data_IF_457260361343
#
_entry.id   IF_457260361343
#
_cell.length_a   1.000
_cell.length_b   1.000
_cell.length_c   1.000
_cell.angle_alpha   90.00
_cell.angle_beta   90.00
_cell.angle_gamma   90.00
#
_symmetry.space_group_name_H-M   'P 1'
#
loop_
_entity.id
_entity.type
_entity.pdbx_description
1 polymer ?
#
# COMPACT_ATOMS: atom_id res chain seq x y z
N UNK A 1 -12.73 32.37 -14.62
CA UNK A 1 -14.36 31.36 -13.82
C UNK A 1 -14.01 29.63 -14.61
N UNK A 2 -12.99 29.84 -15.17
CA UNK A 2 -12.58 28.07 -15.55
C UNK A 2 -11.77 27.63 -14.65
N UNK A 3 -10.77 28.21 -13.87
CA UNK A 3 -9.54 27.77 -12.67
C UNK A 3 -10.08 27.53 -11.80
N UNK A 4 -11.49 27.81 -11.25
CA UNK A 4 -12.10 27.40 -9.66
C UNK A 4 -13.12 26.53 -9.85
N UNK A 5 -13.41 25.70 -10.99
CA UNK A 5 -13.57 24.03 -11.14
C UNK A 5 -12.94 23.49 -10.51
N UNK A 6 -11.64 23.23 -10.67
CA UNK A 6 -10.39 22.38 -10.44
C UNK A 6 -10.42 21.54 -9.31
N UNK A 7 -11.20 22.40 -8.36
CA UNK A 7 -11.66 21.94 -6.34
C UNK A 7 -12.81 21.04 -6.09
N UNK A 8 -14.11 21.50 -7.04
CA UNK A 8 -15.08 20.98 -6.96
C UNK A 8 -15.85 19.26 -7.39
N UNK A 9 -14.98 19.05 -8.23
CA UNK A 9 -15.60 17.06 -8.85
C UNK A 9 -14.53 16.28 -8.66
N UNK A 10 -14.02 16.55 -7.36
CA UNK A 10 -13.51 14.84 -6.79
C UNK A 10 -13.99 14.15 -5.98
N UNK A 11 -15.40 14.82 -5.57
CA UNK A 11 -16.43 13.83 -4.94
C UNK A 11 -17.11 12.73 -5.66
N UNK A 12 -16.71 12.21 -6.40
CA UNK A 12 -17.24 10.83 -6.87
C UNK A 12 -16.50 9.49 -8.03
N UNK A 13 -15.20 9.48 -8.13
CA UNK A 13 -14.37 8.85 -8.80
C UNK A 13 -13.02 8.66 -7.69
N UNK A 14 -13.04 7.72 -7.33
CA UNK A 14 -12.58 7.26 -6.15
C UNK A 14 -11.14 7.26 -6.59
N UNK A 15 -10.41 7.76 -5.10
CA UNK A 15 -9.01 7.76 -4.44
C UNK A 15 -8.32 6.84 -4.98
N UNK A 16 -7.24 6.80 -5.86
CA UNK A 16 -6.14 5.62 -6.19
C UNK A 16 -4.36 6.61 -6.38
N UNK A 17 -4.37 8.17 -6.08
CA UNK A 17 -3.60 9.21 -5.84
C UNK A 17 -3.11 9.43 -4.60
N UNK A 18 -2.44 9.35 -3.57
CA UNK A 18 -2.17 9.44 -2.70
C UNK A 18 -0.39 9.25 -2.27
N UNK A 19 0.10 9.53 -3.33
CA UNK A 19 2.17 9.52 -3.29
C UNK A 19 2.32 10.96 -3.37
N UNK A 20 1.64 12.46 -3.41
CA UNK A 20 1.73 14.06 -3.51
C UNK A 20 1.77 14.28 -2.11
N UNK A 21 3.20 13.86 -1.27
CA UNK A 21 3.12 14.91 -0.58
C UNK A 21 4.39 15.33 -0.66
N UNK A 22 4.23 17.18 -0.73
CA UNK A 22 4.53 18.35 -0.34
C UNK A 22 5.99 17.96 -0.89
N UNK A 23 6.38 18.19 -2.59
CA UNK A 23 7.60 19.20 -2.77
C UNK A 23 6.55 20.62 -3.31
N UNK A 24 7.08 21.42 -2.30
CA UNK A 24 6.77 22.69 -2.38
C UNK A 24 8.22 23.27 -3.56
N UNK A 25 7.33 22.88 -4.87
CA UNK A 25 8.09 23.26 -6.27
C UNK A 25 8.90 25.02 -6.08
N UNK A 26 10.20 25.26 -5.95
CA UNK A 26 10.95 26.75 -6.15
C UNK A 26 10.00 27.15 -7.14
N UNK A 27 8.47 27.82 -6.81
CA UNK A 27 8.23 28.59 -7.92
C UNK A 27 8.91 29.52 -8.34
N UNK A 28 9.61 29.54 -9.39
CA UNK A 28 10.27 30.27 -10.76
C UNK A 28 9.01 30.58 -10.67
N UNK A 29 9.10 31.59 -10.97
CA UNK A 29 7.34 32.26 -12.02
C UNK A 29 8.28 32.31 -13.25
N UNK A 30 8.42 31.10 -14.10
CA UNK A 30 8.20 31.30 -15.58
C UNK A 30 6.67 31.67 -16.07
N UNK A 31 6.29 32.34 -16.81
CA UNK A 31 4.96 32.18 -17.80
C UNK A 31 4.82 31.26 -17.99
N UNK A 32 3.88 30.82 -17.81
CA UNK A 32 3.37 29.14 -18.43
C UNK A 32 2.22 30.05 -20.07
N UNK A 33 3.27 29.39 -20.70
CA UNK A 33 2.52 29.57 -22.44
C UNK A 33 1.69 28.28 -22.67
N UNK A 34 1.10 28.68 -23.54
CA UNK A 34 0.00 27.87 -24.22
C UNK A 34 0.24 27.48 -25.83
N UNK A 35 0.21 26.28 -26.23
CA UNK A 35 0.56 26.12 -27.58
C UNK A 35 -0.68 24.50 -28.26
N UNK A 36 -1.90 25.08 -28.70
CA UNK A 36 -2.95 24.25 -28.97
C UNK A 36 -3.30 23.45 -28.15
N UNK A 37 -3.33 22.31 -27.48
CA UNK A 37 -3.52 21.62 -26.01
C UNK A 37 -2.50 21.52 -25.15
N UNK A 38 -1.35 21.83 -25.57
CA UNK A 38 0.01 21.78 -24.62
C UNK A 38 0.12 23.36 -23.50
N UNK A 39 0.66 23.44 -22.73
CA UNK A 39 1.04 23.82 -21.86
C UNK A 39 2.75 23.90 -21.31
N UNK A 40 3.66 24.89 -21.92
CA UNK A 40 4.77 24.27 -22.20
C UNK A 40 5.47 25.71 -21.41
N UNK A 41 6.98 25.66 -20.77
CA UNK A 41 7.96 26.50 -20.50
C UNK A 41 9.02 26.59 -21.38
N UNK A 42 9.49 28.30 -21.48
CA UNK A 42 10.66 28.30 -22.24
C UNK A 42 11.75 27.86 -21.90
N UNK A 43 13.15 27.15 -22.28
CA UNK A 43 14.27 26.79 -21.17
C UNK A 43 15.73 27.50 -22.08
N UNK A 44 16.06 27.88 -21.01
CA UNK A 44 17.43 28.56 -21.23
C UNK A 44 18.41 27.41 -20.90
N UNK A 45 19.33 26.47 -21.47
CA UNK A 45 20.09 25.33 -21.20
C UNK A 45 21.35 26.42 -20.54
N UNK A 46 21.77 27.28 -20.62
CA UNK A 46 22.97 27.79 -20.35
C UNK A 46 23.36 29.13 -19.75
N UNK A 47 22.12 29.43 -19.17
CA UNK A 47 21.43 30.79 -18.67
C UNK A 47 22.35 32.33 -18.91
N UNK A 48 22.07 32.05 -20.40
CA UNK A 48 22.77 33.20 -20.72
C UNK A 48 21.74 34.34 -21.23
N UNK A 49 20.34 34.31 -21.04
CA UNK A 49 19.37 35.13 -21.13
C UNK A 49 18.50 34.55 -22.35
N UNK A 50 18.64 33.68 -23.27
CA UNK A 50 17.99 33.09 -24.44
C UNK A 50 17.98 31.71 -24.21
N UNK A 51 16.41 31.74 -24.48
CA UNK A 51 15.78 30.42 -24.78
C UNK A 51 16.14 29.53 -25.65
N UNK A 52 16.41 28.34 -25.59
CA UNK A 52 16.53 27.22 -26.66
C UNK A 52 16.05 26.26 -26.85
N UNK A 53 15.18 25.81 -26.07
CA UNK A 53 14.18 24.64 -25.73
C UNK A 53 12.83 24.83 -25.49
N UNK A 54 12.15 23.91 -25.59
CA UNK A 54 10.47 23.94 -24.80
C UNK A 54 10.48 22.82 -24.06
N UNK A 55 10.07 22.86 -22.59
CA UNK A 55 9.60 21.98 -21.92
C UNK A 55 7.88 21.90 -21.85
N UNK A 56 7.43 20.43 -22.58
CA UNK A 56 5.88 20.47 -22.14
C UNK A 56 5.47 20.58 -20.71
N UNK A 57 5.03 21.14 -19.90
CA UNK A 57 4.18 21.06 -18.41
C UNK A 57 3.12 20.68 -18.20
N UNK A 58 1.85 20.79 -19.14
CA UNK A 58 0.73 20.50 -18.73
C UNK A 58 -0.07 20.02 -20.02
N UNK A 59 -1.12 19.41 -20.04
CA UNK A 59 -1.87 19.27 -21.75
C UNK A 59 -3.33 19.29 -21.25
N UNK A 60 -4.08 19.52 -22.10
CA UNK A 60 -5.81 19.18 -21.94
C UNK A 60 -6.10 18.09 -21.78
N UNK A 61 -7.01 17.81 -20.06
CA UNK A 61 -7.52 16.43 -19.71
C UNK A 61 -8.13 15.85 -20.54
N UNK A 62 -8.58 16.71 -21.83
CA UNK A 62 -9.75 16.07 -22.72
C UNK A 62 -8.93 15.69 -23.95
N UNK A 63 -7.86 15.50 -24.46
CA UNK A 63 -7.08 15.21 -25.13
C UNK A 63 -7.63 13.89 -25.34
N UNK A 64 -7.85 13.67 -26.72
CA UNK A 64 -8.06 12.18 -27.20
C UNK A 64 -6.81 11.04 -28.30
N UNK A 65 -6.32 12.31 -28.70
CA UNK A 65 -5.43 12.68 -29.47
C UNK A 65 -4.36 13.29 -29.53
N UNK A 66 -2.80 12.94 -28.66
CA UNK A 66 -1.84 14.21 -28.56
C UNK A 66 -0.72 13.67 -30.23
N UNK A 67 -0.34 15.03 -30.92
CA UNK A 67 0.85 14.87 -31.77
C UNK A 67 1.67 16.14 -30.98
N UNK A 68 2.72 15.68 -30.06
CA UNK A 68 3.70 16.56 -29.78
C UNK A 68 4.12 17.35 -30.85
N UNK A 69 4.73 19.13 -31.15
CA UNK A 69 4.92 19.33 -32.27
C UNK A 69 6.73 19.06 -31.88
N UNK A 70 7.77 18.97 -33.10
CA UNK A 70 8.82 18.80 -32.93
C UNK A 70 9.47 20.28 -32.18
N UNK A 71 8.85 21.95 -33.09
CA UNK A 71 9.47 22.54 -32.16
C UNK A 71 7.77 23.64 -32.11
N UNK A 72 8.13 24.72 -30.90
CA UNK A 72 6.83 26.03 -30.36
C UNK A 72 7.80 26.88 -30.35
N UNK A 73 7.23 27.89 -31.11
CA UNK A 73 8.16 29.15 -31.29
C UNK A 73 9.09 29.39 -31.83
N UNK A 74 9.92 28.21 -33.01
CA UNK A 74 11.05 28.40 -33.81
C UNK A 74 12.15 27.64 -32.44
N UNK A 75 11.54 27.34 -31.59
CA UNK A 75 12.81 26.32 -30.67
C UNK A 75 12.32 24.85 -30.59
N UNK A 76 13.33 23.57 -29.89
CA UNK A 76 12.79 22.40 -30.03
C UNK A 76 12.02 21.91 -29.16
N UNK A 77 11.59 20.92 -29.01
CA UNK A 77 10.50 20.76 -27.71
C UNK A 77 11.46 18.83 -27.39
N UNK A 78 12.17 19.88 -26.21
CA UNK A 78 13.28 18.51 -25.65
C UNK A 78 12.76 17.89 -24.44
N UNK A 79 12.00 18.28 -23.92
CA UNK A 79 10.99 17.22 -22.67
C UNK A 79 9.81 17.36 -22.93
N UNK A 80 9.22 16.37 -21.70
CA UNK A 80 7.88 16.15 -21.62
C UNK A 80 7.45 15.83 -19.77
N UNK A 81 7.57 16.65 -19.18
CA UNK A 81 7.30 16.76 -17.63
C UNK A 81 6.64 15.46 -17.03
N UNK A 82 7.18 15.68 -16.23
CA UNK A 82 6.11 14.15 -15.08
C UNK A 82 4.99 15.22 -15.00
N UNK A 83 3.37 13.88 -14.73
CA UNK A 83 2.22 14.35 -15.21
C UNK A 83 1.57 15.13 -16.10
N UNK A 84 2.26 15.53 -17.53
CA UNK A 84 2.16 15.97 -18.61
C UNK A 84 0.65 15.61 -19.04
N UNK A 85 0.39 14.48 -18.97
CA UNK A 85 -0.37 13.68 -19.74
C UNK A 85 -1.08 12.58 -18.89
N UNK A 86 -1.12 13.02 -16.97
CA UNK A 86 -2.15 12.53 -16.07
C UNK A 86 -3.16 12.64 -16.02
N UNK A 87 -4.06 11.83 -16.28
CA UNK A 87 -5.59 11.82 -16.27
C UNK A 87 -6.04 12.36 -17.37
N UNK A 88 -5.19 12.19 -18.55
CA UNK A 88 -5.91 11.92 -19.93
C UNK A 88 -6.99 10.93 -20.47
N UNK A 89 -8.12 10.68 -19.71
CA UNK A 89 -8.28 9.69 -19.54
C UNK A 89 -9.36 9.17 -20.98
N UNK A 90 -9.10 10.29 -21.76
CA UNK A 90 -9.53 10.19 -23.26
C UNK A 90 -8.83 9.50 -24.16
N UNK A 91 -7.43 10.19 -23.62
CA UNK A 91 -6.06 9.84 -24.33
C UNK A 91 -5.91 8.25 -24.67
N UNK A 92 -5.74 8.21 -26.14
CA UNK A 92 -5.88 6.83 -26.95
C UNK A 92 -4.61 6.74 -27.73
N UNK A 93 -4.02 7.91 -28.18
CA UNK A 93 -2.72 7.80 -29.07
C UNK A 93 -2.05 9.06 -28.82
N UNK A 94 -0.50 8.70 -28.93
CA UNK A 94 0.35 10.15 -28.55
C UNK A 94 1.23 9.88 -29.28
N UNK A 95 1.88 10.95 -30.15
CA UNK A 95 2.89 10.65 -31.37
C UNK A 95 4.00 11.84 -30.76
N UNK A 96 5.60 11.14 -30.85
CA UNK A 96 6.67 11.82 -30.05
C UNK A 96 7.66 12.04 -30.68
N UNK A 97 8.21 13.75 -31.43
CA UNK A 97 8.75 13.90 -32.34
C UNK A 97 10.07 13.59 -32.13
N UNK A 98 10.84 14.15 -33.02
CA UNK A 98 12.33 13.75 -33.35
C UNK A 98 13.20 14.43 -31.85
N UNK A 99 12.82 16.10 -31.65
CA UNK A 99 13.31 17.39 -30.80
C UNK A 99 13.07 16.32 -29.73
N UNK A 100 12.28 15.52 -28.95
CA UNK A 100 12.32 14.70 -27.48
C UNK A 100 12.95 14.13 -27.21
N UNK A 101 14.42 14.83 -25.96
CA UNK A 101 15.21 14.26 -25.58
C UNK A 101 15.13 13.64 -24.29
N UNK A 102 14.22 14.06 -23.82
CA UNK A 102 13.65 13.90 -21.84
C UNK A 102 12.30 13.15 -21.68
N UNK A 103 11.47 12.43 -21.58
CA UNK A 103 10.80 12.00 -20.61
C UNK A 103 10.40 11.59 -19.30
N UNK A 104 10.06 12.33 -18.30
CA UNK A 104 9.65 11.81 -17.42
C UNK A 104 9.21 11.25 -16.94
N UNK A 105 9.23 10.01 -15.63
CA UNK A 105 8.62 8.82 -15.30
C UNK A 105 7.27 8.68 -15.68
N UNK A 106 6.79 9.67 -14.64
CA UNK A 106 5.21 10.10 -14.89
C UNK A 106 4.51 10.24 -15.83
N UNK A 107 5.11 10.80 -16.63
CA UNK A 107 4.69 12.04 -17.69
C UNK A 107 3.40 11.23 -18.19
N UNK A 108 2.74 9.54 -18.16
CA UNK A 108 1.60 8.87 -18.86
C UNK A 108 1.32 8.62 -17.43
N UNK A 109 0.87 8.72 -16.19
CA UNK A 109 0.46 8.42 -15.14
C UNK A 109 -1.01 8.05 -15.41
N UNK A 110 -1.65 7.25 -15.03
CA UNK A 110 -3.22 7.16 -15.31
C UNK A 110 -3.63 7.26 -16.60
N UNK A 111 -3.43 7.03 -17.56
CA UNK A 111 -3.50 7.19 -18.82
C UNK A 111 -4.51 5.66 -19.36
N UNK A 112 -5.70 5.61 -18.40
CA UNK A 112 -5.75 4.41 -18.71
C UNK A 112 -6.60 4.06 -20.06
N UNK A 113 -6.87 4.99 -21.27
CA UNK A 113 -7.35 4.37 -22.60
C UNK A 113 -6.01 4.71 -23.44
N UNK A 114 -4.89 4.81 -23.42
CA UNK A 114 -3.87 4.92 -24.13
C UNK A 114 -3.40 3.13 -24.59
N UNK A 115 -3.75 3.21 -25.89
CA UNK A 115 -3.30 2.08 -27.00
C UNK A 115 -2.33 1.91 -27.23
N UNK A 116 -1.97 3.28 -28.22
CA UNK A 116 -0.44 3.63 -28.99
C UNK A 116 0.45 4.52 -28.43
N UNK A 117 1.54 4.29 -28.19
CA UNK A 117 2.51 5.42 -28.19
C UNK A 117 3.58 5.41 -29.40
N UNK A 118 3.97 6.21 -30.39
CA UNK A 118 4.23 6.45 -31.75
C UNK A 118 5.42 7.28 -31.60
N UNK A 119 6.48 7.59 -31.80
CA UNK A 119 7.78 7.83 -31.95
C UNK A 119 8.62 7.96 -33.55
N UNK A 120 8.31 9.23 -33.68
CA UNK A 120 9.04 9.56 -35.15
C UNK A 120 10.64 8.48 -35.48
N UNK A 121 10.25 8.02 -37.00
CA UNK A 121 11.70 7.47 -37.11
C UNK A 121 12.85 7.92 -37.01
N UNK A 122 12.88 9.32 -36.96
CA UNK A 122 14.50 9.94 -36.81
C UNK A 122 14.71 10.57 -35.63
N UNK A 123 13.74 9.60 -34.38
CA UNK A 123 14.29 9.83 -33.37
C UNK A 123 15.61 9.27 -32.61
N UNK A 124 16.52 10.03 -32.00
CA UNK A 124 17.65 9.57 -31.98
C UNK A 124 17.74 9.13 -30.17
N UNK A 125 17.03 9.23 -29.64
CA UNK A 125 16.33 9.19 -28.14
C UNK A 125 15.42 8.18 -27.58
N UNK A 126 14.25 8.00 -28.28
CA UNK A 126 13.48 6.72 -28.35
C UNK A 126 12.97 6.16 -29.44
N UNK A 127 12.01 5.26 -29.45
CA UNK A 127 11.16 4.37 -30.28
C UNK A 127 10.04 3.83 -29.66
N UNK A 128 9.54 3.53 -31.18
CA UNK A 128 7.96 2.56 -30.79
C UNK A 128 8.34 1.14 -31.30
N UNK A 129 8.23 0.04 -30.74
CA UNK A 129 7.89 -1.26 -31.08
C UNK A 129 6.60 -1.20 -30.73
N UNK A 130 5.52 -1.71 -31.83
CA UNK A 130 3.98 -1.90 -31.67
C UNK A 130 3.21 -1.32 -30.72
N UNK A 131 3.52 0.18 -30.41
CA UNK A 131 3.09 0.95 -29.98
C UNK A 131 3.67 1.48 -28.39
N UNK A 132 4.77 0.15 -28.01
CA UNK A 132 5.30 0.33 -26.63
C UNK A 132 6.63 1.30 -26.50
N UNK A 133 6.99 1.94 -25.67
CA UNK A 133 8.03 3.02 -25.48
C UNK A 133 9.34 2.63 -25.23
N UNK A 134 10.14 2.65 -26.23
CA UNK A 134 11.32 2.17 -25.82
C UNK A 134 12.31 3.75 -25.77
N UNK A 135 13.67 3.28 -25.29
CA UNK A 135 14.52 4.42 -25.87
C UNK A 135 14.90 3.97 -26.98
N UNK A 136 15.97 4.65 -27.64
CA UNK A 136 16.53 4.01 -29.16
C UNK A 136 17.01 2.94 -29.19
N UNK A 137 17.45 2.38 -28.28
CA UNK A 137 18.61 1.25 -28.12
C UNK A 137 17.61 -0.24 -27.70
N UNK A 138 16.37 0.14 -27.28
CA UNK A 138 15.17 -0.65 -26.70
C UNK A 138 15.99 -1.48 -25.26
N UNK A 139 16.76 -1.11 -24.76
CA UNK A 139 17.80 -1.27 -23.35
C UNK A 139 16.51 -1.21 -21.93
N UNK A 140 15.64 -0.13 -22.57
CA UNK A 140 14.75 0.64 -21.51
C UNK A 140 13.61 0.37 -21.85
N UNK A 141 12.42 -0.06 -21.27
CA UNK A 141 11.04 -0.04 -21.66
C UNK A 141 10.40 0.45 -20.68
N UNK A 142 10.10 1.83 -21.44
CA UNK A 142 9.49 3.41 -21.11
C UNK A 142 8.37 3.24 -20.89
N UNK A 143 7.31 2.80 -21.36
CA UNK A 143 5.94 2.62 -21.29
C UNK A 143 5.03 1.25 -22.14
N UNK A 144 4.12 0.84 -21.33
CA UNK A 144 3.37 0.07 -22.24
C UNK A 144 1.81 0.92 -22.04
N UNK A 145 1.19 0.82 -23.46
CA UNK A 145 0.11 1.52 -23.35
C UNK A 145 -0.90 0.93 -22.36
N UNK A 146 -1.66 1.52 -21.35
CA UNK A 146 -2.37 0.95 -20.62
C UNK A 146 -3.89 0.12 -20.67
N UNK A 147 -4.14 0.82 -22.24
CA UNK A 147 -5.51 0.42 -22.62
C UNK A 147 -5.23 -0.58 -23.69
N UNK A 148 -3.82 -1.16 -23.98
CA UNK A 148 -3.29 -2.05 -25.63
C UNK A 148 -4.14 -3.31 -25.15
N UNK A 149 -4.64 -3.40 -26.08
CA UNK A 149 -5.38 -4.51 -26.02
C UNK A 149 -4.71 -6.42 -26.22
N UNK A 150 -3.47 -6.29 -25.96
CA UNK A 150 -2.64 -7.60 -25.70
C UNK A 150 -3.05 -8.39 -24.54
N UNK A 151 -3.29 -8.92 -24.38
CA UNK A 151 -3.36 -10.44 -23.22
C UNK A 151 -2.37 -10.54 -22.99
N UNK A 152 -1.45 -11.11 -23.63
CA UNK A 152 -0.11 -11.78 -22.96
C UNK A 152 0.84 -10.70 -23.66
N UNK A 153 1.72 -10.54 -22.95
CA UNK A 153 3.07 -9.58 -23.32
C UNK A 153 4.71 -9.91 -23.31
N UNK A 154 5.48 -10.75 -23.95
CA UNK A 154 6.84 -10.80 -23.85
C UNK A 154 7.38 -10.00 -23.97
N UNK A 155 8.57 -9.23 -22.91
CA UNK A 155 9.06 -8.00 -23.37
C UNK A 155 10.35 -8.61 -24.40
N UNK A 156 10.89 -7.90 -25.54
CA UNK A 156 11.77 -8.43 -26.38
C UNK A 156 13.23 -8.78 -24.93
N UNK A 157 14.13 -9.53 -25.60
CA UNK A 157 15.49 -9.77 -25.29
C UNK A 157 16.31 -8.48 -25.66
N UNK A 158 16.89 -8.36 -24.91
CA UNK A 158 17.59 -6.75 -25.01
C UNK A 158 17.36 -6.25 -23.90
N UNK A 159 16.18 -5.83 -23.81
CA UNK A 159 15.65 -5.06 -22.76
C UNK A 159 16.54 -5.34 -21.18
N UNK A 160 17.32 -4.81 -20.79
CA UNK A 160 17.73 -4.40 -19.28
C UNK A 160 16.94 -3.89 -18.17
N UNK A 161 16.22 -2.82 -18.69
CA UNK A 161 15.16 -2.31 -17.53
C UNK A 161 14.18 -1.75 -18.18
N UNK A 162 13.15 -2.05 -17.09
CA UNK A 162 11.55 -1.73 -16.88
C UNK A 162 11.50 -0.42 -15.88
N UNK A 163 10.96 0.62 -16.31
CA UNK A 163 10.93 2.02 -16.35
C UNK A 163 9.81 1.85 -14.91
N UNK A 164 9.72 2.99 -13.91
CA UNK A 164 8.99 2.93 -12.63
C UNK A 164 7.12 3.27 -13.63
N UNK A 165 6.07 2.54 -13.24
CA UNK A 165 5.31 3.22 -14.15
C UNK A 165 4.63 2.69 -15.64
N UNK A 166 5.89 1.70 -16.01
CA UNK A 166 6.29 1.37 -17.25
C UNK A 166 4.72 0.08 -17.91
N UNK A 167 4.17 -0.22 -16.84
CA UNK A 167 3.39 -1.62 -16.65
C UNK A 167 2.04 -0.71 -15.72
N UNK A 168 1.91 0.51 -15.43
CA UNK A 168 0.61 0.83 -14.81
C UNK A 168 -0.39 0.49 -15.63
N UNK A 169 -1.58 0.61 -14.88
CA UNK A 169 -2.72 0.63 -15.09
C UNK A 169 -3.29 -0.66 -16.69
N UNK A 170 -2.53 -1.61 -16.70
CA UNK A 170 -2.50 -2.28 -18.37
C UNK A 170 -3.67 -3.37 -17.80
N UNK A 171 -4.70 -3.11 -17.91
CA UNK A 171 -6.36 -3.35 -17.32
C UNK A 171 -6.25 -4.41 -18.61
N UNK A 172 -5.96 -4.60 -19.83
CA UNK A 172 -5.75 -6.17 -20.19
C UNK A 172 -4.87 -7.15 -20.39
N UNK A 173 -3.50 -6.96 -19.65
CA UNK A 173 -3.00 -8.00 -19.87
C UNK A 173 -3.43 -8.54 -18.71
N UNK A 174 -2.96 -9.88 -19.21
CA UNK A 174 -3.58 -11.01 -18.29
C UNK A 174 -2.06 -11.94 -17.95
N UNK A 175 -1.14 -12.12 -18.58
CA UNK A 175 0.38 -12.35 -18.74
C UNK A 175 1.41 -11.39 -18.80
N UNK A 176 2.32 -11.39 -18.31
CA UNK A 176 3.49 -10.31 -18.78
C UNK A 176 5.21 -11.56 -18.57
N UNK A 177 5.63 -11.66 -19.85
CA UNK A 177 7.15 -12.58 -19.82
C UNK A 177 7.96 -11.89 -19.56
N UNK A 178 9.18 -11.65 -18.55
CA UNK A 178 10.56 -11.12 -18.25
C UNK A 178 11.15 -12.00 -18.94
N UNK A 179 12.32 -11.27 -19.90
CA UNK A 179 12.76 -12.10 -20.36
C UNK A 179 14.60 -12.58 -19.12
N UNK A 180 15.60 -12.77 -19.97
CA UNK A 180 16.58 -13.07 -19.25
C UNK A 180 17.63 -11.89 -19.16
N UNK A 181 17.43 -10.84 -19.81
CA UNK A 181 18.61 -9.68 -19.88
C UNK A 181 18.04 -8.55 -18.80
N UNK A 182 16.26 -8.48 -18.54
CA UNK A 182 16.25 -7.76 -17.59
C UNK A 182 17.03 -7.81 -16.37
N UNK A 183 17.20 -6.16 -15.60
CA UNK A 183 18.15 -6.48 -14.54
C UNK A 183 17.30 -5.43 -13.28
N UNK A 184 16.54 -4.54 -14.13
CA UNK A 184 16.32 -3.75 -13.36
C UNK A 184 14.57 -3.21 -13.40
N UNK A 185 13.95 -2.83 -12.22
CA UNK A 185 12.59 -2.53 -12.76
C UNK A 185 12.25 -1.62 -11.51
N UNK A 186 12.24 -0.11 -12.32
CA UNK A 186 12.09 1.05 -11.65
C UNK A 186 13.44 1.13 -10.76
N UNK A 187 13.18 2.66 -10.16
CA UNK A 187 14.01 3.10 -9.04
C UNK A 187 13.89 2.28 -7.87
N UNK A 188 12.99 1.86 -7.44
CA UNK A 188 12.59 1.45 -6.10
C UNK A 188 12.37 -0.34 -5.93
N UNK A 189 12.29 -0.48 -7.36
CA UNK A 189 11.38 -2.13 -7.46
C UNK A 189 10.00 -2.03 -7.74
N UNK A 190 9.52 -1.51 -7.19
CA UNK A 190 7.99 -1.83 -6.29
C UNK A 190 6.72 -0.85 -7.43
N UNK A 191 6.75 0.09 -8.46
CA UNK A 191 6.16 0.36 -9.01
C UNK A 191 6.09 0.37 -10.75
N UNK A 192 6.21 -0.68 -11.16
CA UNK A 192 7.00 -0.74 -12.56
C UNK A 192 5.85 -1.61 -13.17
N UNK A 193 4.78 -2.55 -12.13
CA UNK A 193 3.69 -2.97 -12.36
C UNK A 193 2.50 -3.06 -11.06
N UNK A 194 1.77 -1.88 -11.20
CA UNK A 194 1.12 -1.34 -10.57
C UNK A 194 -0.81 -1.65 -10.96
N UNK A 195 -1.40 -1.52 -10.74
CA UNK A 195 -2.85 -1.14 -11.11
C UNK A 195 -3.38 -1.76 -11.94
N UNK A 196 -2.63 -2.85 -12.74
CA UNK A 196 -2.68 -4.04 -13.67
C UNK A 196 -4.15 -5.22 -13.16
N UNK A 197 -5.23 -4.43 -12.97
CA UNK A 197 -6.14 -5.57 -12.20
C UNK A 197 -6.49 -6.67 -13.06
N UNK A 198 -5.94 -7.21 -14.24
CA UNK A 198 -6.33 -8.18 -14.98
C UNK A 198 -5.10 -9.22 -14.74
N UNK A 199 -3.90 -9.05 -14.38
CA UNK A 199 -2.43 -9.94 -14.63
C UNK A 199 -2.74 -10.82 -13.47
N UNK A 200 -2.80 -11.95 -14.38
CA UNK A 200 -3.00 -13.06 -13.48
C UNK A 200 -1.71 -14.05 -13.47
N UNK A 201 -0.26 -13.29 -14.32
CA UNK A 201 0.83 -14.29 -13.98
C UNK A 201 2.01 -13.31 -14.75
N UNK A 202 3.06 -12.83 -14.23
CA UNK A 202 4.32 -12.60 -14.30
C UNK A 202 5.04 -13.82 -14.28
N UNK A 203 5.48 -14.09 -15.33
CA UNK A 203 6.78 -15.49 -15.66
C UNK A 203 8.06 -14.73 -15.63
N UNK A 204 9.14 -15.37 -15.25
CA UNK A 204 10.54 -14.44 -15.66
C UNK A 204 11.02 -16.20 -16.65
N UNK A 205 12.18 -15.73 -17.25
CA UNK A 205 12.80 -16.65 -18.01
C UNK A 205 13.55 -17.70 -16.70
N UNK A 206 14.14 -18.71 -16.83
CA UNK A 206 14.55 -19.60 -16.21
C UNK A 206 16.26 -18.80 -16.20
N UNK A 207 16.64 -18.59 -17.03
CA UNK A 207 17.77 -18.02 -17.13
C UNK A 207 18.31 -16.43 -16.45
N UNK A 208 17.18 -15.41 -16.43
CA UNK A 208 17.34 -14.24 -15.50
C UNK A 208 18.18 -14.61 -14.30
N UNK A 209 19.02 -13.62 -14.22
CA UNK A 209 19.99 -13.56 -12.94
C UNK A 209 19.64 -12.68 -11.89
N UNK A 210 18.28 -11.75 -11.97
CA UNK A 210 18.02 -11.36 -10.99
C UNK A 210 16.83 -11.18 -10.63
N UNK A 211 15.70 -11.98 -11.50
CA UNK A 211 14.29 -12.04 -10.87
C UNK A 211 13.80 -13.98 -10.71
N UNK A 212 13.13 -14.23 -10.25
CA UNK A 212 12.30 -15.65 -10.27
C UNK A 212 10.86 -15.05 -10.28
N UNK A 213 10.27 -16.30 -10.94
CA UNK A 213 8.93 -16.51 -10.92
C UNK A 213 8.28 -17.42 -10.40
N UNK A 214 7.43 -17.97 -9.43
CA UNK A 214 6.96 -18.94 -8.76
C UNK A 214 5.60 -19.31 -8.74
N UNK A 215 4.68 -19.72 -9.60
CA UNK A 215 3.23 -20.04 -9.26
C UNK A 215 2.78 -18.76 -10.04
N UNK A 216 3.62 -17.81 -10.87
CA UNK A 216 2.96 -16.57 -11.59
C UNK A 216 3.39 -15.38 -11.06
N UNK A 217 3.70 -15.11 -9.55
CA UNK A 217 4.53 -14.25 -8.46
C UNK A 217 5.80 -14.25 -8.69
N UNK A 218 5.97 -12.76 -8.75
CA UNK A 218 7.17 -12.27 -9.07
C UNK A 218 7.97 -12.29 -7.56
N UNK A 219 9.32 -12.10 -7.86
CA UNK A 219 10.78 -12.29 -6.96
C UNK A 219 11.87 -11.91 -7.38
N UNK A 220 12.61 -11.40 -6.39
CA UNK A 220 13.82 -11.69 -6.66
C UNK A 220 14.67 -12.70 -7.00
N UNK A 221 15.70 -13.15 -7.37
CA UNK A 221 16.36 -14.26 -8.18
C UNK A 221 16.20 -15.59 -7.10
N UNK A 222 16.58 -15.21 -5.96
CA UNK A 222 16.74 -16.22 -4.59
C UNK A 222 15.52 -16.58 -3.86
N UNK A 223 14.46 -15.86 -4.72
CA UNK A 223 12.95 -15.89 -3.71
C UNK A 223 13.02 -15.54 -2.32
N UNK A 224 13.96 -14.09 -2.09
CA UNK A 224 13.95 -14.38 -0.90
C UNK A 224 12.81 -12.73 -0.44
N UNK A 225 12.67 -12.15 -1.43
CA UNK A 225 11.79 -11.01 -1.42
C UNK A 225 10.64 -11.08 -2.42
N UNK A 226 8.88 -11.07 -1.95
CA UNK A 226 8.15 -11.12 -2.69
C UNK A 226 8.07 -9.65 -3.47
N UNK A 227 8.27 -9.34 -4.91
CA UNK A 227 7.84 -8.25 -5.43
C UNK A 227 6.95 -8.07 -5.92
N UNK A 228 5.85 -8.84 -6.54
CA UNK A 228 4.47 -7.94 -7.35
C UNK A 228 3.83 -9.73 -6.88
N UNK A 229 3.05 -9.76 -6.78
CA UNK A 229 1.58 -10.38 -6.36
C UNK A 229 0.78 -9.99 -7.88
N UNK A 230 0.32 -10.72 -8.64
CA UNK A 230 -0.38 -10.57 -9.95
C UNK A 230 -1.95 -9.99 -8.94
N UNK A 231 -2.58 -9.09 -9.52
CA UNK A 231 -3.95 -8.36 -8.76
C UNK A 231 -5.02 -9.33 -9.45
N UNK A 232 -4.96 -9.94 -10.91
CA UNK A 232 -5.97 -10.48 -11.30
C UNK A 232 -5.87 -12.13 -11.49
N UNK A 233 -5.01 -12.67 -9.77
CA UNK A 233 -5.41 -14.01 -9.47
C UNK A 233 -6.71 -14.21 -8.56
N UNK A 234 -7.29 -15.14 -8.93
CA UNK A 234 -8.69 -15.11 -7.94
C UNK A 234 -8.74 -15.86 -6.75
N UNK A 235 -7.27 -16.56 -6.12
CA UNK A 235 -7.36 -16.84 -5.36
C UNK A 235 -7.78 -16.14 -4.23
N UNK A 236 -8.49 -16.38 -2.58
CA UNK A 236 -9.09 -15.37 -1.67
C UNK A 236 -8.03 -16.15 -0.43
N UNK A 237 -6.87 -17.19 -0.89
CA UNK A 237 -6.26 -17.34 0.00
C UNK A 237 -4.38 -17.59 -0.30
N UNK A 238 -3.34 -17.08 0.25
CA UNK A 238 -2.12 -16.97 -0.32
C UNK A 238 -1.39 -17.02 0.55
N UNK A 239 -0.55 -18.63 0.68
CA UNK A 239 0.47 -18.81 1.53
C UNK A 239 2.03 -18.34 0.80
N UNK A 240 2.74 -16.97 1.64
CA UNK A 240 4.03 -16.84 0.90
C UNK A 240 4.98 -17.82 1.21
N UNK A 241 5.84 -17.93 0.34
CA UNK A 241 6.66 -19.04 0.35
C UNK A 241 8.01 -18.64 1.43
N UNK A 242 8.09 -20.18 1.32
CA UNK A 242 9.11 -20.16 3.06
C UNK A 242 10.89 -19.60 2.72
N UNK A 243 11.20 -18.88 1.68
CA UNK A 243 12.17 -18.33 2.08
C UNK A 243 12.53 -16.96 1.72
N UNK A 244 10.78 -16.39 1.17
CA UNK A 244 10.32 -15.10 1.70
C UNK A 244 11.13 -14.61 2.89
N UNK A 245 12.39 -13.31 3.08
CA UNK A 245 12.19 -12.25 3.91
C UNK A 245 11.37 -11.25 4.21
N UNK A 246 11.15 -10.63 3.06
CA UNK A 246 10.78 -9.28 2.84
C UNK A 246 9.73 -9.61 1.53
N UNK A 247 8.82 -8.27 1.72
CA UNK A 247 7.55 -7.87 1.59
C UNK A 247 7.70 -6.90 0.86
N UNK A 248 8.29 -6.89 -0.48
CA UNK A 248 8.30 -5.43 -1.21
C UNK A 248 7.42 -4.41 -1.21
N UNK A 249 7.52 -3.32 -0.95
CA UNK A 249 6.93 -2.56 -1.15
C UNK A 249 5.61 -2.61 -1.97
N UNK A 250 4.62 -2.42 -2.14
CA UNK A 250 3.06 -2.07 -3.55
C UNK A 250 3.00 -4.16 -3.76
N UNK A 251 3.62 -5.10 -3.16
CA UNK A 251 4.00 -6.12 -3.66
C UNK A 251 2.62 -7.03 -3.42
N UNK A 252 1.49 -6.66 -2.59
CA UNK A 252 0.06 -7.02 -2.83
C UNK A 252 -1.06 -5.82 -2.86
N UNK A 253 -0.10 -4.71 -3.36
CA UNK A 253 -1.05 -3.54 -3.50
C UNK A 253 -2.13 -3.52 -4.64
N UNK A 254 -3.30 -3.32 -4.32
CA UNK A 254 -4.76 -3.61 -5.14
C UNK A 254 -5.36 -4.92 -5.42
N UNK A 255 -4.43 -6.26 -4.36
CA UNK A 255 -5.27 -7.51 -3.98
C UNK A 255 -6.53 -7.47 -3.30
N UNK A 256 -7.93 -7.31 -4.28
CA UNK A 256 -8.80 -6.61 -3.59
C UNK A 256 -9.58 -7.90 -2.61
N UNK A 257 -9.65 -8.97 -3.42
CA UNK A 257 -10.16 -9.83 -3.01
C UNK A 257 -9.54 -11.28 -2.25
N UNK A 258 -8.47 -11.12 -1.90
CA UNK A 258 -7.76 -11.49 -0.87
C UNK A 258 -7.55 -11.34 0.75
N UNK A 259 -8.51 -12.48 1.35
CA UNK A 259 -8.43 -12.66 2.50
C UNK A 259 -8.19 -12.90 3.38
N UNK A 260 -7.22 -14.02 3.56
CA UNK A 260 -6.11 -14.82 4.32
C UNK A 260 -4.75 -14.60 3.38
N UNK A 261 -4.13 -13.96 4.14
CA UNK A 261 -2.00 -13.99 3.51
C UNK A 261 -1.60 -15.00 4.82
N UNK A 262 -0.67 -15.98 4.91
CA UNK A 262 -0.12 -16.74 5.46
C UNK A 262 1.45 -16.11 5.18
N UNK A 263 2.08 -15.65 6.10
CA UNK A 263 2.97 -15.29 6.13
C UNK A 263 4.82 -15.95 6.88
N UNK A 264 5.56 -16.62 6.06
CA UNK A 264 6.41 -17.21 6.76
C UNK A 264 7.10 -16.76 8.38
N UNK A 265 7.52 -17.05 9.03
CA UNK A 265 8.72 -16.41 10.37
C UNK A 265 9.47 -15.95 10.34
N UNK A 266 10.29 -16.26 9.38
CA UNK A 266 11.28 -15.36 8.54
C UNK A 266 11.48 -14.28 8.07
N UNK A 267 10.11 -13.37 7.98
CA UNK A 267 9.63 -12.20 6.99
C UNK A 267 10.38 -11.20 8.61
N UNK A 268 11.54 -10.07 8.05
CA UNK A 268 11.57 -8.72 8.66
C UNK A 268 11.21 -7.62 8.24
N UNK A 269 10.59 -7.73 7.51
CA UNK A 269 9.98 -6.19 6.68
C UNK A 269 9.05 -6.05 5.94
N UNK A 270 7.80 -5.18 6.32
CA UNK A 270 6.83 -5.33 5.06
C UNK A 270 6.82 -3.62 4.28
N UNK A 271 7.35 -3.75 3.21
CA UNK A 271 7.56 -1.93 2.35
C UNK A 271 6.40 -1.75 2.38
N UNK A 272 6.47 -0.33 1.51
CA UNK A 272 5.77 1.12 1.12
C UNK A 272 4.30 0.80 0.60
N UNK A 273 3.27 0.91 1.09
CA UNK A 273 2.09 0.08 0.27
C UNK A 273 1.76 -1.27 0.05
N UNK A 274 2.62 -2.18 0.97
CA UNK A 274 2.98 -3.94 1.21
C UNK A 274 1.83 -4.59 1.17
N UNK A 275 0.30 -4.40 1.02
CA UNK A 275 -0.66 -4.55 1.35
C UNK A 275 -1.85 -3.61 1.22
N UNK A 276 -1.21 -2.49 0.61
CA UNK A 276 -2.23 -1.40 0.47
C UNK A 276 -3.77 -1.60 -0.49
N UNK A 277 -4.54 -1.21 -0.35
CA UNK A 277 -6.21 -2.23 -1.01
C UNK A 277 -6.45 -2.95 -0.57
N UNK A 278 -5.76 -3.87 0.15
CA UNK A 278 -6.32 -5.09 0.20
C UNK A 278 -7.47 -5.18 1.07
N UNK A 279 -8.40 -4.88 -0.15
CA UNK A 279 -9.98 -4.50 0.65
C UNK A 279 -10.74 -5.96 0.87
N UNK A 280 -10.28 -7.40 1.14
CA UNK A 280 -10.71 -8.74 1.49
C UNK A 280 -10.38 -8.88 2.81
N UNK A 281 -8.79 -7.93 2.88
CA UNK A 281 -7.93 -8.86 3.91
C UNK A 281 -8.84 -8.65 5.39
N UNK A 282 -9.09 -9.95 5.70
CA UNK A 282 -9.66 -9.58 6.98
C UNK A 282 -8.72 -9.83 8.82
N UNK A 283 -7.95 -10.25 8.47
CA UNK A 283 -7.29 -11.13 9.47
C UNK A 283 -5.39 -11.59 8.57
N UNK A 284 -4.57 -10.73 9.39
CA UNK A 284 -2.94 -10.88 8.98
C UNK A 284 -2.45 -11.17 10.28
N UNK A 285 -1.53 -12.62 10.53
CA UNK A 285 -0.81 -13.18 11.31
C UNK A 285 0.67 -12.58 11.18
N UNK A 286 1.18 -11.44 12.13
CA UNK A 286 2.35 -10.90 12.03
C UNK A 286 3.30 -11.97 12.62
N UNK A 287 4.67 -12.36 12.05
CA UNK A 287 5.63 -13.17 12.26
C UNK A 287 6.57 -12.50 13.53
N UNK A 288 6.82 -12.93 14.28
CA UNK A 288 7.86 -12.73 15.28
C UNK A 288 8.89 -11.56 15.03
N UNK A 289 9.53 -12.39 14.25
CA UNK A 289 10.73 -11.60 13.42
C UNK A 289 10.77 -9.90 12.75
N UNK A 290 9.49 -9.49 12.74
CA UNK A 290 9.21 -8.31 12.09
C UNK A 290 9.77 -7.31 12.51
N UNK A 291 10.72 -6.56 12.10
CA UNK A 291 11.61 -5.29 12.57
C UNK A 291 10.43 -4.08 12.31
N UNK A 292 9.84 -3.93 11.34
CA UNK A 292 9.39 -2.69 10.41
C UNK A 292 8.10 -2.87 9.81
N UNK A 293 7.55 -1.70 9.59
CA UNK A 293 6.34 -1.25 8.56
C UNK A 293 6.20 -0.07 7.96
N UNK A 294 6.09 -0.30 6.55
CA UNK A 294 6.63 1.10 5.99
C UNK A 294 4.95 1.78 5.92
N UNK A 295 5.35 2.94 5.12
CA UNK A 295 4.20 3.83 4.82
C UNK A 295 3.25 3.18 4.13
N UNK A 296 1.97 3.53 3.97
CA UNK A 296 1.18 2.80 4.08
C UNK A 296 0.68 1.64 3.35
N UNK A 297 1.18 0.69 4.71
CA UNK A 297 1.74 -0.72 4.24
C UNK A 297 0.41 -1.41 4.26
N UNK A 298 -0.65 -0.97 5.04
CA UNK A 298 -2.56 -1.66 5.06
C UNK A 298 -3.27 -0.58 5.43
N UNK A 299 -2.62 0.44 4.62
CA UNK A 299 -3.81 1.60 3.38
C UNK A 299 -5.13 1.13 2.66
N UNK A 300 -6.52 1.25 3.52
CA UNK A 300 -7.78 0.91 2.65
C UNK A 300 -7.82 0.00 2.52
N UNK A 301 -7.06 -0.82 3.77
CA UNK A 301 -7.89 -2.27 4.04
C UNK A 301 -9.14 -2.40 4.89
N UNK A 302 -9.88 -2.06 4.15
CA UNK A 302 -11.47 -2.08 4.70
C UNK A 302 -11.78 -3.06 5.67
N UNK A 303 -12.03 -4.36 5.42
CA UNK A 303 -12.00 -5.46 6.25
C UNK A 303 -11.06 -5.93 7.27
N UNK A 304 -9.92 -5.27 7.26
CA UNK A 304 -8.85 -5.60 8.60
C UNK A 304 -9.97 -5.42 9.81
N UNK A 305 -10.25 -6.25 10.37
CA UNK A 305 -10.94 -6.11 11.67
C UNK A 305 -9.60 -6.01 13.47
N UNK A 306 -9.12 -6.29 12.99
CA UNK A 306 -7.60 -6.38 14.41
C UNK A 306 -6.50 -7.01 14.10
N UNK A 307 -5.64 -6.27 14.25
CA UNK A 307 -3.84 -6.44 14.14
C UNK A 307 -2.58 -6.75 15.55
N UNK A 308 -2.48 -7.55 15.37
CA UNK A 308 -1.09 -7.56 16.49
C UNK A 308 0.28 -7.25 15.98
N UNK A 309 0.68 -6.15 16.43
CA UNK A 309 2.21 -5.59 16.34
C UNK A 309 3.48 -6.42 16.77
N UNK A 310 3.94 -7.57 16.21
CA UNK A 310 5.02 -7.92 17.93
C UNK A 310 6.18 -6.95 17.95
N UNK A 311 6.47 -7.71 19.11
CA UNK A 311 7.58 -6.96 20.11
C UNK A 311 8.91 -6.64 19.37
N UNK A 312 9.25 -7.25 17.95
CA UNK A 312 9.98 -6.82 17.34
C UNK A 312 10.34 -5.32 16.26
N UNK A 313 8.62 -5.59 16.29
CA UNK A 313 9.29 -4.23 15.30
C UNK A 313 9.04 -2.67 16.07
N UNK A 314 10.09 -1.77 15.50
CA UNK A 314 10.96 -0.86 15.80
C UNK A 314 10.10 0.35 15.42
N UNK A 315 9.47 0.39 14.66
CA UNK A 315 8.63 1.63 13.36
C UNK A 315 7.28 1.09 12.86
N UNK A 316 6.79 2.07 13.29
CA UNK A 316 5.72 1.59 12.04
C UNK A 316 5.41 2.95 11.53
N UNK A 317 5.37 2.74 10.08
CA UNK A 317 5.39 4.14 8.83
C UNK A 317 4.25 4.61 8.83
N UNK A 318 4.61 6.15 8.61
CA UNK A 318 3.69 7.05 8.36
C UNK A 318 2.01 6.56 7.52
N UNK A 319 0.51 6.88 7.72
CA UNK A 319 -0.70 6.37 7.24
C UNK A 319 -0.77 5.06 7.02
N UNK A 320 -0.09 4.07 8.13
CA UNK A 320 0.56 2.65 7.99
C UNK A 320 -1.38 1.87 7.91
N UNK A 321 -2.15 2.42 9.11
CA UNK A 321 -3.36 1.53 8.76
C UNK A 321 -4.76 3.03 8.67
N UNK A 322 -4.21 4.13 7.47
CA UNK A 322 -5.74 4.88 7.41
C UNK A 322 -6.46 4.23 6.50
N UNK A 323 -7.30 4.76 6.39
CA UNK A 323 -8.95 4.24 5.81
C UNK A 323 -8.98 2.17 6.30
N UNK A 324 -8.45 1.97 7.26
CA UNK A 324 -9.09 1.06 7.50
C UNK A 324 -10.27 0.82 8.44
N UNK A 325 -11.65 1.06 7.89
CA UNK A 325 -12.66 0.85 8.46
C UNK A 325 -13.58 0.26 9.48
N UNK A 326 -12.95 -1.25 9.16
CA UNK A 326 -13.55 -2.07 9.86
C UNK A 326 -12.97 -2.82 11.02
N UNK A 327 -11.43 -1.93 11.21
CA UNK A 327 -10.09 -2.04 12.27
C UNK A 327 -10.77 -1.71 13.73
N UNK A 328 -11.22 -2.46 14.58
CA UNK A 328 -11.61 -2.26 16.27
C UNK A 328 -10.74 -2.47 16.89
N UNK A 329 -9.19 -2.71 16.76
CA UNK A 329 -8.24 -2.59 17.89
C UNK A 329 -6.83 -3.08 16.93
N UNK A 330 -6.11 -2.31 17.46
CA UNK A 330 -4.48 -2.55 17.23
C UNK A 330 -3.38 -2.80 18.49
N UNK A 331 -3.37 -4.33 19.00
CA UNK A 331 -2.23 -4.18 19.76
C UNK A 331 -0.57 -3.78 19.46
N UNK A 332 0.12 -2.89 19.98
CA UNK A 332 1.43 -2.65 20.17
C UNK A 332 2.12 -3.34 20.96
N UNK A 333 2.69 -4.34 20.95
CA UNK A 333 3.69 -5.20 21.89
C UNK A 333 5.29 -4.33 22.20
N UNK A 334 5.74 -3.52 21.48
CA UNK A 334 7.20 -2.82 21.50
C UNK A 334 6.59 -1.79 22.37
N UNK A 335 6.84 -1.48 23.57
CA UNK A 335 6.17 -0.73 24.20
C UNK A 335 7.69 1.13 24.36
N UNK A 336 8.49 0.74 22.98
CA UNK A 336 9.18 2.04 22.82
C UNK A 336 9.32 1.82 20.50
N UNK A 337 7.91 1.91 20.22
CA UNK A 337 7.59 1.33 18.57
C UNK A 337 7.79 2.42 18.18
N UNK A 338 8.51 3.22 17.50
CA UNK A 338 8.27 4.78 16.72
C UNK A 338 6.81 4.39 15.59
N UNK A 339 5.87 5.79 16.20
CA UNK A 339 4.63 5.87 15.31
C UNK A 339 4.59 7.04 14.48
N UNK A 340 4.96 6.80 13.51
CA UNK A 340 5.09 7.80 12.79
C UNK A 340 3.91 8.60 12.08
N UNK A 341 3.36 9.12 12.38
CA UNK A 341 1.94 9.97 12.04
C UNK A 341 1.08 11.11 13.03
N UNK A 342 2.20 12.01 12.52
CA UNK A 342 1.90 13.81 13.11
C UNK A 342 2.49 14.66 12.32
N UNK A 343 2.23 15.18 11.13
CA UNK A 343 2.47 16.65 10.15
C UNK A 343 1.55 17.28 10.77
N UNK A 344 2.16 18.39 12.28
CA UNK A 344 1.02 19.73 12.36
C UNK A 344 0.86 20.47 11.19
N UNK A 345 1.19 20.15 10.22
CA UNK A 345 1.03 21.57 8.74
C UNK A 345 0.24 21.07 7.94
N UNK A 346 -0.22 19.51 8.35
CA UNK A 346 -1.83 19.45 7.72
C UNK A 346 -2.37 17.88 8.37
N UNK A 347 -3.25 18.33 8.42
CA UNK A 347 -4.48 18.22 9.90
C UNK A 347 -5.24 16.60 8.54
N UNK A 348 -4.21 15.59 8.28
CA UNK A 348 -5.11 14.55 7.73
C UNK A 348 -4.03 13.61 7.63
N UNK A 349 -2.95 13.21 8.16
CA UNK A 349 -2.12 12.56 8.25
C UNK A 349 -2.47 11.34 9.49
N UNK A 350 -3.28 10.84 10.31
CA UNK A 350 -2.96 9.67 11.05
C UNK A 350 -2.61 8.60 10.51
N UNK A 351 -1.57 7.77 11.34
CA UNK A 351 -1.37 6.53 11.02
C UNK A 351 -2.29 5.70 10.92
N UNK A 352 -3.44 5.66 12.13
CA UNK A 352 -4.32 4.91 12.42
C UNK A 352 -5.49 5.57 12.32
N UNK A 353 -5.70 5.47 10.75
CA UNK A 353 -7.72 6.03 10.69
C UNK A 353 -9.01 4.73 10.58
N UNK A 354 -9.97 5.11 10.96
CA UNK A 354 -11.16 3.82 10.69
C UNK A 354 -12.52 5.46 9.69
N UNK A 355 -12.07 6.81 9.34
CA UNK A 355 -13.22 7.11 9.09
C UNK A 355 -12.96 8.76 9.13
N UNK A 356 -13.66 9.50 8.00
CA UNK A 356 -13.65 10.81 8.28
C UNK A 356 -14.58 11.53 8.95
N UNK A 357 -14.21 12.53 9.89
CA UNK A 357 -15.28 13.14 10.72
C UNK A 357 -16.20 14.46 9.69
N UNK A 358 -16.95 14.21 9.12
CA UNK A 358 -17.23 15.74 8.21
C UNK A 358 -17.66 16.33 9.48
N UNK A 359 -18.24 16.54 10.58
CA UNK A 359 -18.48 18.01 11.63
C UNK A 359 -17.01 18.34 12.13
N UNK A 360 -16.04 17.24 12.72
CA UNK A 360 -14.85 18.10 12.76
C UNK A 360 -13.97 18.56 11.70
N UNK A 361 -14.25 17.80 10.55
CA UNK A 361 -13.43 17.60 8.83
C UNK A 361 -11.75 17.16 8.99
N UNK A 362 -11.97 15.80 9.94
CA UNK A 362 -10.50 15.41 10.38
C UNK A 362 -11.24 13.77 10.47
N UNK A 363 -9.95 12.95 10.31
CA UNK A 363 -9.96 11.87 9.85
C UNK A 363 -9.76 11.10 11.35
N UNK A 364 -10.25 10.49 11.62
CA UNK A 364 -10.70 9.47 13.16
C UNK A 364 -10.35 8.08 13.41
N UNK A 365 -9.65 7.84 14.69
CA UNK A 365 -9.83 5.96 14.87
C UNK A 365 -10.88 5.93 15.60
N UNK A 366 -11.47 5.55 15.99
CA UNK A 366 -12.84 4.85 17.22
C UNK A 366 -12.40 3.32 17.70
N UNK A 367 -11.58 2.37 17.50
CA UNK A 367 -11.12 1.06 18.26
C UNK A 367 -10.46 1.81 18.93
N UNK A 368 -9.55 0.48 19.93
CA UNK A 368 -8.84 1.02 21.10
C UNK A 368 -7.58 0.14 20.86
N UNK A 369 -6.32 1.41 20.77
CA UNK A 369 -4.94 0.57 21.10
C UNK A 369 -4.87 -0.04 22.31
N UNK A 370 -4.02 -1.25 21.90
CA UNK A 370 -3.55 -1.83 22.83
C UNK A 370 -2.00 -2.42 23.18
N UNK A 371 -1.06 -1.47 24.55
CA UNK A 371 0.14 -1.19 24.79
C UNK A 371 -0.20 -1.30 25.59
N UNK A 372 1.54 -1.21 25.97
CA UNK A 372 2.12 -0.77 27.61
C UNK A 372 1.86 -0.11 28.36
N UNK A 373 1.83 0.31 29.60
CA UNK A 373 2.01 1.54 30.37
C UNK A 373 3.13 2.44 30.15
N UNK A 374 3.04 3.54 29.91
CA UNK A 374 4.21 4.62 29.81
C UNK A 374 4.71 4.25 27.74
N UNK A 375 3.61 3.58 27.57
CA UNK A 375 4.28 3.31 26.11
C UNK A 375 4.65 4.65 24.92
N UNK A 376 5.10 4.63 23.68
CA UNK A 376 4.51 5.16 23.04
C UNK A 376 3.58 5.17 22.23
N UNK A 377 2.59 3.93 22.49
CA UNK A 377 1.45 3.36 21.77
C UNK A 377 0.60 4.33 22.50
N UNK A 378 0.46 4.06 23.85
CA UNK A 378 -0.18 5.04 24.99
C UNK A 378 -0.28 6.08 24.60
N UNK A 379 0.93 6.63 24.43
CA UNK A 379 1.36 8.43 24.02
C UNK A 379 0.73 8.71 22.88
N UNK A 380 0.72 7.79 21.97
CA UNK A 380 0.64 8.55 20.72
C UNK A 380 -1.13 8.28 20.56
N UNK A 381 -1.89 6.82 21.41
CA UNK A 381 -3.67 7.18 21.56
C UNK A 381 -3.78 8.18 22.37
N UNK A 382 -3.46 9.05 23.34
CA UNK A 382 -3.37 10.39 24.32
C UNK A 382 -3.52 11.37 23.13
N UNK A 383 -2.42 11.54 22.36
CA UNK A 383 -2.27 12.70 21.51
C UNK A 383 -3.46 12.91 20.54
N UNK A 384 -3.58 11.49 20.01
CA UNK A 384 -4.76 11.19 18.53
C UNK A 384 -6.43 11.59 19.26
N UNK A 385 -6.22 11.37 20.45
CA UNK A 385 -7.34 11.12 20.85
C UNK A 385 -8.26 9.57 21.35
N UNK A 386 -7.37 8.70 20.45
CA UNK A 386 -7.54 7.57 20.91
C UNK A 386 -7.91 6.50 22.33
N UNK A 387 -8.90 5.63 22.27
CA UNK A 387 -9.27 4.68 22.87
C UNK A 387 -7.70 4.12 23.51
N UNK A 388 -7.06 4.09 24.48
CA UNK A 388 -5.95 3.20 24.79
C UNK A 388 -6.46 1.83 26.54
N UNK A 389 -5.69 1.04 26.24
CA UNK A 389 -6.10 -0.05 27.45
C UNK A 389 -4.47 -0.52 26.87
N UNK A 390 -4.08 -1.28 28.65
CA UNK A 390 -2.72 -1.68 29.15
C UNK A 390 -2.85 -3.46 28.46
N UNK A 391 -1.97 -3.91 27.69
CA UNK A 391 -1.70 -5.15 27.16
C UNK A 391 -2.11 -6.09 28.88
N UNK A 392 -2.97 -6.41 28.76
CA UNK A 392 -3.49 -7.63 29.87
C UNK A 392 -4.39 -6.94 30.80
N UNK A 393 -4.39 -5.65 30.92
CA UNK A 393 -5.42 -4.86 32.09
C UNK A 393 -7.00 -4.80 31.42
N UNK A 394 -7.11 -5.21 30.21
CA UNK A 394 -8.69 -5.03 29.61
C UNK A 394 -9.06 -6.62 28.73
N UNK A 395 -9.67 -7.08 29.36
CA UNK A 395 -10.50 -8.51 28.76
C UNK A 395 -12.11 -7.68 28.41
N UNK A 396 -12.53 -7.75 27.30
CA UNK A 396 -13.75 -7.88 27.15
C UNK A 396 -14.75 -9.00 26.87
N UNK A 397 -15.26 -8.96 27.99
CA UNK A 397 -16.97 -8.92 27.94
C UNK A 397 -17.97 -10.44 28.50
N UNK A 398 -18.23 -11.12 29.37
CA UNK A 398 -19.14 -11.59 30.17
C UNK A 398 -18.36 -11.94 31.56
N UNK A 399 -18.73 -11.78 32.74
CA UNK A 399 -18.35 -11.83 34.25
C UNK A 399 -18.51 -13.30 34.16
N UNK A 400 -17.23 -13.85 34.44
CA UNK A 400 -17.60 -15.74 35.19
C UNK A 400 -16.54 -16.01 33.74
N UNK A 401 -16.08 -15.35 32.44
CA UNK A 401 -15.55 -16.49 31.17
C UNK A 401 -14.18 -15.91 31.27
N UNK A 402 -13.96 -16.57 31.91
CA UNK A 402 -12.03 -16.68 32.02
C UNK A 402 -11.70 -17.59 31.63
N UNK A 403 -11.45 -18.03 30.24
CA UNK A 403 -10.56 -18.66 29.12
C UNK A 403 -10.60 -17.88 27.90
N UNK A 404 -10.99 -16.17 27.92
CA UNK A 404 -10.83 -16.02 27.02
C UNK A 404 -11.93 -16.31 25.39
N UNK A 405 -12.81 -17.31 25.71
CA UNK A 405 -13.90 -17.77 24.33
C UNK A 405 -15.49 -17.14 24.30
N UNK A 406 -15.75 -16.02 24.95
CA UNK A 406 -16.69 -15.24 24.94
C UNK A 406 -17.90 -15.66 25.82
N UNK A 407 -18.17 -16.81 26.36
CA UNK A 407 -19.00 -17.46 26.50
C UNK A 407 -18.68 -17.75 28.39
N UNK A 408 -19.71 -17.35 29.16
CA UNK A 408 -19.78 -18.05 30.69
C UNK A 408 -20.34 -19.95 30.57
N UNK A 409 -19.39 -20.31 30.60
CA UNK A 409 -19.34 -21.94 30.52
C UNK A 409 -19.15 -22.98 31.86
N UNK A 410 -18.75 -24.04 31.72
CA UNK A 410 -18.18 -24.89 32.83
C UNK A 410 -16.62 -24.83 32.53
N UNK A 411 -16.42 -24.60 31.15
CA UNK A 411 -14.99 -24.46 30.67
C UNK A 411 -14.02 -23.60 31.30
N UNK A 412 -14.97 -22.33 31.93
CA UNK A 412 -14.49 -21.51 32.77
C UNK A 412 -13.98 -21.93 34.15
N UNK A 413 -15.47 -22.03 34.91
CA UNK A 413 -14.64 -22.99 36.57
C UNK A 413 -13.39 -23.98 36.03
N UNK A 414 -13.46 -24.69 34.94
CA UNK A 414 -12.40 -25.93 34.72
C UNK A 414 -10.88 -24.71 34.50
N UNK A 415 -10.93 -23.94 33.74
CA UNK A 415 -9.95 -22.88 33.55
C UNK A 415 -9.55 -22.76 34.98
N UNK A 416 -10.27 -21.77 35.28
CA UNK A 416 -9.36 -21.33 37.00
C UNK A 416 -8.90 -22.14 37.56
N UNK A 417 -9.68 -23.73 37.98
CA UNK A 417 -9.30 -24.15 38.71
C UNK A 417 -7.73 -25.04 37.91
N UNK A 418 -7.63 -25.43 36.86
CA UNK A 418 -6.40 -25.34 35.82
C UNK A 418 -5.35 -24.46 36.00
N UNK A 419 -5.45 -23.46 36.04
CA UNK A 419 -4.99 -21.82 36.07
C UNK A 419 -4.62 -22.22 37.93
N UNK A 420 -5.23 -22.33 38.29
CA UNK A 420 -4.37 -22.22 39.78
C UNK A 420 -3.84 -23.47 40.52
N UNK A 421 -3.83 -24.55 39.68
CA UNK A 421 -2.86 -25.55 39.97
C UNK A 421 -1.64 -25.69 39.45
N UNK A 422 -1.83 -24.89 38.20
CA UNK A 422 -0.45 -24.96 37.65
C UNK A 422 0.44 -23.64 38.07
N UNK A 423 -0.35 -22.71 38.61
CA UNK A 423 0.85 -21.31 39.33
C UNK A 423 1.03 -22.15 40.50
N UNK A 424 0.48 -23.14 41.48
CA UNK A 424 0.59 -23.70 42.40
C UNK A 424 2.22 -24.55 42.36
N UNK A 425 2.31 -24.93 40.84
CA UNK A 425 3.39 -25.49 40.83
C UNK A 425 4.48 -24.69 40.59
N UNK A 426 4.30 -23.65 39.68
CA UNK A 426 5.28 -23.10 39.52
C UNK A 426 5.41 -21.60 40.75
N UNK A 427 4.66 -21.54 41.48
CA UNK A 427 5.38 -20.39 42.57
C UNK A 427 4.44 -19.15 42.38
N UNK A 428 3.52 -18.99 40.87
CA UNK A 428 3.02 -17.82 40.34
C UNK A 428 1.77 -17.63 41.65
N UNK A 429 2.15 -16.10 41.14
CA UNK A 429 0.43 -15.75 41.77
C UNK A 429 -0.77 -15.33 41.00
N UNK A 430 -1.86 -16.05 40.91
CA UNK A 430 -3.09 -15.72 39.99
C UNK A 430 -3.70 -14.58 40.74
N UNK A 431 -4.11 -13.59 39.86
CA UNK A 431 -4.28 -12.36 40.58
C UNK A 431 -5.53 -11.61 39.32
N UNK A 432 -6.47 -11.00 40.19
CA UNK A 432 -7.75 -10.42 39.23
C UNK A 432 -7.30 -9.52 38.37
N UNK A 433 -5.73 -8.70 38.36
CA UNK A 433 -5.07 -8.17 37.61
C UNK A 433 -4.71 -8.75 36.51
N UNK A 434 -4.51 -10.44 36.54
CA UNK A 434 -3.78 -11.40 35.60
C UNK A 434 -5.06 -11.99 34.57
N UNK A 435 -6.57 -11.68 35.45
CA UNK A 435 -7.88 -12.90 35.18
C UNK A 435 -8.70 -12.11 35.77
N UNK A 436 -9.13 -10.76 34.81
CA UNK A 436 -10.05 -9.94 35.64
C UNK A 436 -11.53 -10.78 35.48
N UNK A 437 -11.92 -11.74 34.68
CA UNK A 437 -13.00 -12.07 34.22
C UNK A 437 -13.09 -13.34 35.31
N UNK A 438 -12.14 -13.77 35.75
CA UNK A 438 -11.90 -14.73 36.69
C UNK A 438 -12.41 -14.50 38.32
N UNK A 439 -12.42 -13.19 38.68
CA UNK A 439 -13.17 -12.66 39.59
C UNK A 439 -14.59 -12.51 39.91
N UNK A 440 -15.34 -13.89 39.59
CA UNK A 440 -16.83 -13.82 39.46
C UNK A 440 -17.72 -13.47 40.74
N UNK A 441 -17.06 -13.83 42.04
CA UNK A 441 -17.62 -13.06 43.54
C UNK A 441 -17.56 -11.91 43.79
N UNK A 442 -16.36 -11.07 42.68
CA UNK A 442 -16.23 -9.48 43.36
C UNK A 442 -15.31 -8.94 44.46
N UNK A 443 -14.40 -10.38 45.26
CA UNK A 443 -13.55 -10.54 46.42
C UNK A 443 -12.06 -9.51 45.90
N UNK A 444 -11.99 -9.53 44.89
CA UNK A 444 -10.64 -8.90 44.21
C UNK A 444 -9.26 -9.60 44.28
N UNK A 445 -9.96 -11.11 44.21
CA UNK A 445 -9.32 -12.38 44.34
C UNK A 445 -9.65 -13.00 43.53
N UNK A 446 -8.57 -14.56 42.71
CA UNK A 446 -8.68 -15.14 41.82
C UNK A 446 -8.68 -16.61 42.70
N UNK A 447 -9.68 -17.62 43.29
CA UNK A 447 -9.45 -18.65 43.97
C UNK A 447 -10.68 -19.55 43.22
N UNK A 448 -10.27 -20.49 43.66
CA UNK A 448 -11.63 -21.89 43.94
C UNK A 448 -12.81 -21.64 43.99
N UNK A 449 -12.91 -20.91 44.99
CA UNK A 449 -14.45 -19.54 45.25
C UNK A 449 -15.09 -19.26 44.35
N UNK A 450 -14.00 -18.95 43.25
CA UNK A 450 -14.99 -18.15 42.05
C UNK A 450 -15.36 -19.17 41.09
N UNK A 451 -14.70 -20.37 40.61
CA UNK A 451 -14.90 -21.51 40.04
C UNK A 451 -16.23 -22.17 40.14
N UNK A 452 -16.57 -22.39 41.75
CA UNK A 452 -17.13 -23.08 42.48
C UNK A 452 -18.43 -21.76 42.38
N UNK A 453 -18.49 -20.31 42.35
CA UNK A 453 -19.55 -19.62 41.98
C UNK A 453 -19.97 -19.38 40.43
N UNK A 454 -19.14 -20.15 39.78
CA UNK A 454 -19.69 -20.11 38.08
C UNK A 454 -20.63 -21.53 37.97
N UNK A 455 -20.03 -22.44 38.88
CA UNK A 455 -20.51 -23.69 38.76
C UNK A 455 -22.04 -23.31 39.36
N UNK A 456 -22.13 -22.79 40.57
CA UNK A 456 -23.41 -22.88 41.26
C UNK A 456 -24.69 -21.69 40.36
N UNK A 457 -23.64 -20.96 39.86
CA UNK A 457 -24.80 -19.49 38.86
C UNK A 457 -25.06 -20.17 37.35
N UNK A 458 -24.46 -21.36 37.22
CA UNK A 458 -24.47 -22.26 36.09
C UNK A 458 -25.97 -23.18 36.03
N UNK A 459 -25.52 -24.01 37.11
CA UNK A 459 -26.65 -24.37 37.80
C UNK A 459 -27.94 -24.51 37.94
N UNK A 460 -27.96 -22.77 38.77
CA UNK A 460 -29.13 -22.21 39.10
C UNK A 460 -30.06 -21.68 37.23
N UNK A 461 -29.11 -21.55 36.55
CA UNK A 461 -29.65 -20.98 35.51
C UNK A 461 -30.59 -22.08 34.69
N UNK A 462 -29.80 -23.42 34.78
CA UNK A 462 -30.30 -24.63 34.16
C UNK A 462 -31.75 -25.27 35.01
N UNK A 463 -31.80 -24.73 36.10
CA UNK A 463 -33.02 -24.85 36.66
C UNK A 463 -34.34 -24.36 36.07
N UNK A 464 -34.45 -22.99 35.68
CA UNK A 464 -35.11 -21.83 35.07
C UNK A 464 -35.13 -22.31 33.60
N UNK A 465 -34.97 -22.96 33.01
CA UNK A 465 -35.14 -23.63 31.20
C UNK A 465 -35.72 -24.81 31.41
#
# INVERSE_FOLDING_TARGET
>A
MKHVKKILSITSALLCTVGLLGTQFPEVNAAENVYGEFTYVLYDSNNDGKNDSVEITDCDEFVTRADIPDEIEGMPVTRIKDFVFAFCFGLTEITIPDSVIFIDDAAFNICVSLENINVSENSNNFCSLDGVLFNKEKTDLIKYPSAKKTERYTISNGVTKISENAFEDCNNLIELTIPESVKYMGNTGEWAISGSEKLESINVSENNADFCSVDGVLFNKDCTTLIKYPIGKTETEYTVKESVTKIGGGAFAGCYILESIILPDKINYIGEFGFSNCRGLKTINMPDKLTSLGKYAFWNCTSLNGIVIPEGVTNIGENTFFCCESLKSITIKNPKCEIYGYNLLYNYNNTICDKYDEVNEEYIYTGIIYGHENSTAQAYAEKCNIKFAVIGTEYNGVKGDANGDGKLRASDAAFIAKTLAEASVKGEKVTAENYPNADFNGDGKVTAADAAAIAKYLAEQSIKK
#
